data_IF_944729779529
#
_entry.id   IF_944729779529
#
_cell.length_a   1.000
_cell.length_b   1.000
_cell.length_c   1.000
_cell.angle_alpha   90.00
_cell.angle_beta   90.00
_cell.angle_gamma   90.00
#
_symmetry.space_group_name_H-M   'P 1'
#
loop_
_entity.id
_entity.type
_entity.pdbx_description
1 polymer ?
#
# COMPACT_ATOMS: atom_id res chain seq x y z
N UNK A 1 -13.33 -53.53 65.13
CA UNK A 1 -13.72 -52.10 64.11
C UNK A 1 -12.92 -51.99 63.10
N UNK A 2 -13.53 -52.01 61.73
CA UNK A 2 -11.91 -52.19 61.01
C UNK A 2 -12.54 -50.69 60.15
N UNK A 3 -11.99 -49.72 59.78
CA UNK A 3 -12.63 -48.36 58.73
C UNK A 3 -12.08 -48.72 57.61
N UNK A 4 -12.90 -48.55 56.57
CA UNK A 4 -12.57 -48.89 55.16
C UNK A 4 -12.24 -47.63 54.40
N UNK A 5 -11.06 -48.36 53.62
CA UNK A 5 -10.16 -47.64 52.87
C UNK A 5 -10.66 -46.48 52.36
N UNK A 6 -10.63 -44.98 52.21
CA UNK A 6 -10.81 -44.31 51.03
C UNK A 6 -10.47 -44.35 50.21
N UNK A 7 -10.39 -44.28 49.00
CA UNK A 7 -9.86 -44.06 48.16
C UNK A 7 -9.91 -42.65 47.65
N UNK A 8 -8.64 -42.34 47.06
CA UNK A 8 -8.32 -40.23 46.88
C UNK A 8 -9.64 -40.12 45.90
N UNK A 9 -10.47 -39.83 45.80
CA UNK A 9 -11.56 -39.28 44.84
C UNK A 9 -10.88 -38.21 43.74
N UNK A 10 -9.98 -38.77 43.17
CA UNK A 10 -9.62 -37.71 41.87
C UNK A 10 -9.70 -38.86 40.87
N UNK A 11 -10.43 -39.60 40.24
CA UNK A 11 -10.61 -40.55 38.82
C UNK A 11 -10.75 -39.46 37.73
N UNK A 12 -10.03 -39.26 37.32
CA UNK A 12 -9.38 -38.87 35.80
C UNK A 12 -10.87 -38.04 35.43
N UNK A 13 -10.64 -36.49 35.34
CA UNK A 13 -11.00 -36.41 34.20
C UNK A 13 -10.65 -36.35 33.37
N UNK A 14 -10.64 -36.65 32.00
CA UNK A 14 -10.07 -37.16 30.91
C UNK A 14 -9.96 -35.53 30.05
N UNK A 15 -9.84 -34.47 30.54
CA UNK A 15 -9.65 -33.11 30.20
C UNK A 15 -8.47 -32.61 30.30
N UNK A 16 -7.72 -32.83 29.08
CA UNK A 16 -6.32 -31.92 29.76
C UNK A 16 -6.42 -30.34 29.58
N UNK A 17 -6.25 -29.84 30.47
CA UNK A 17 -6.82 -28.61 31.14
C UNK A 17 -5.05 -27.69 30.68
N UNK A 18 -3.97 -28.07 30.14
CA UNK A 18 -3.15 -27.89 29.39
C UNK A 18 -3.71 -26.66 28.14
N UNK A 19 -3.16 -25.72 28.27
CA UNK A 19 -3.17 -24.35 26.87
C UNK A 19 -3.16 -25.07 25.67
N UNK A 20 -3.63 -24.89 24.65
CA UNK A 20 -3.57 -25.66 23.02
C UNK A 20 -2.23 -24.61 22.69
N UNK A 21 -2.28 -23.23 23.41
CA UNK A 21 -0.83 -22.59 22.69
C UNK A 21 -0.53 -22.15 24.35
N UNK A 22 1.27 -21.87 23.73
CA UNK A 22 1.73 -21.61 24.60
C UNK A 22 2.01 -19.56 24.23
N UNK A 23 1.19 -19.08 25.19
CA UNK A 23 1.12 -17.48 24.56
C UNK A 23 2.27 -16.47 24.80
N UNK A 24 3.41 -17.06 25.46
CA UNK A 24 4.46 -16.60 25.38
C UNK A 24 5.30 -16.42 24.21
N UNK A 25 5.06 -17.67 23.72
CA UNK A 25 6.17 -17.90 21.94
C UNK A 25 5.22 -17.75 21.21
N UNK A 26 4.29 -16.90 20.85
CA UNK A 26 3.42 -16.33 19.93
C UNK A 26 3.87 -15.32 19.14
N UNK A 27 5.16 -14.99 19.60
CA UNK A 27 5.71 -14.04 18.87
C UNK A 27 7.00 -14.58 17.37
N UNK A 28 6.85 -16.13 18.00
CA UNK A 28 7.35 -16.67 17.05
C UNK A 28 6.27 -16.89 16.06
N UNK A 29 5.67 -16.76 15.50
CA UNK A 29 4.72 -17.20 14.66
C UNK A 29 4.06 -15.77 13.90
N UNK A 30 4.68 -14.71 14.40
CA UNK A 30 4.35 -13.35 14.24
C UNK A 30 5.47 -13.32 12.16
N UNK A 31 5.03 -13.76 11.56
CA UNK A 31 5.61 -13.43 10.01
C UNK A 31 5.64 -12.06 10.04
N UNK A 32 6.80 -11.01 10.16
CA UNK A 32 6.77 -9.83 9.60
C UNK A 32 5.84 -10.21 8.85
N UNK A 33 4.77 -8.71 8.57
CA UNK A 33 4.15 -7.80 7.83
C UNK A 33 5.32 -7.54 6.08
N UNK A 34 5.63 -8.28 5.47
CA UNK A 34 6.17 -8.12 4.07
C UNK A 34 5.25 -6.75 3.67
N UNK A 35 5.11 -5.83 4.36
CA UNK A 35 4.58 -3.98 4.16
C UNK A 35 4.41 -4.28 2.71
N UNK A 36 3.15 -4.35 1.84
CA UNK A 36 3.04 -4.75 0.19
C UNK A 36 3.60 -3.32 -0.01
N UNK A 37 4.81 -3.56 -0.09
CA UNK A 37 5.03 -2.33 -1.31
C UNK A 37 4.11 -1.98 -2.64
N UNK A 38 3.19 -1.14 -1.88
CA UNK A 38 2.02 -1.16 -3.04
C UNK A 38 2.28 -1.17 -4.68
N UNK A 39 2.04 -1.15 -5.28
CA UNK A 39 2.31 -1.38 -6.28
C UNK A 39 2.51 0.24 -7.42
N UNK A 40 3.73 0.82 -6.49
CA UNK A 40 3.57 1.95 -7.31
C UNK A 40 2.92 3.04 -8.33
N UNK A 41 1.87 3.41 -6.66
CA UNK A 41 1.20 4.60 -7.07
C UNK A 41 2.68 5.95 -7.63
N UNK A 42 2.73 6.05 -8.54
CA UNK A 42 3.60 6.90 -9.32
C UNK A 42 2.38 8.13 -8.90
N UNK A 43 3.15 8.82 -7.99
CA UNK A 43 1.99 10.16 -7.69
C UNK A 43 2.67 10.75 -8.46
N UNK A 44 1.55 10.82 -9.82
CA UNK A 44 1.95 11.62 -11.50
C UNK A 44 1.54 12.68 -10.80
N UNK A 45 2.89 13.45 -10.24
CA UNK A 45 2.53 14.67 -9.70
C UNK A 45 1.80 15.99 -10.79
N UNK A 46 0.41 16.38 -9.98
CA UNK A 46 -0.12 17.06 -11.11
C UNK A 46 0.99 18.82 -11.43
N UNK A 47 1.42 18.72 -12.63
CA UNK A 47 2.21 19.71 -12.59
C UNK A 47 1.26 21.15 -13.42
N UNK A 48 1.39 22.13 -12.59
CA UNK A 48 0.65 23.03 -13.17
C UNK A 48 0.84 23.31 -14.50
N UNK A 49 0.42 23.74 -15.81
CA UNK A 49 0.89 24.26 -17.26
C UNK A 49 1.76 25.10 -16.98
N UNK A 50 3.18 25.32 -17.88
CA UNK A 50 3.77 26.03 -17.69
C UNK A 50 4.22 26.38 -19.76
N UNK A 51 4.65 27.24 -19.79
CA UNK A 51 5.07 27.67 -20.65
C UNK A 51 6.81 27.44 -21.15
N UNK A 52 7.23 26.72 -21.58
CA UNK A 52 8.34 26.13 -22.32
C UNK A 52 9.13 26.98 -23.45
N UNK A 53 8.01 27.21 -24.15
CA UNK A 53 8.65 28.29 -26.03
C UNK A 53 6.77 28.76 -26.29
N UNK A 54 7.13 30.56 -26.17
CA UNK A 54 6.09 31.18 -26.33
C UNK A 54 6.10 30.96 -27.95
N UNK A 55 4.74 30.92 -28.21
CA UNK A 55 4.96 31.97 -29.97
C UNK A 55 5.70 32.87 -29.74
N UNK A 56 6.33 32.89 -31.36
CA UNK A 56 7.30 34.29 -31.40
C UNK A 56 6.59 34.94 -32.84
N UNK A 57 6.53 35.87 -32.82
CA UNK A 57 6.48 36.90 -34.13
C UNK A 57 6.94 36.63 -35.54
N UNK A 58 6.51 36.43 -36.13
CA UNK A 58 6.61 35.85 -37.52
C UNK A 58 5.96 36.88 -38.45
N UNK A 59 6.95 37.69 -39.54
CA UNK A 59 6.66 38.42 -40.88
C UNK A 59 6.55 36.92 -42.65
N UNK A 60 5.55 36.68 -42.47
CA UNK A 60 4.94 36.25 -43.64
C UNK A 60 5.10 36.89 -44.90
N UNK A 61 5.42 36.60 -45.90
CA UNK A 61 4.86 36.77 -47.28
C UNK A 61 3.13 36.73 -47.97
N UNK A 62 2.60 37.60 -48.31
CA UNK A 62 1.38 37.41 -48.84
C UNK A 62 1.47 35.43 -49.41
N UNK A 63 -0.13 35.07 -49.50
CA UNK A 63 -0.12 33.55 -50.36
C UNK A 63 1.03 32.56 -49.71
N UNK A 64 1.38 32.79 -48.22
CA UNK A 64 2.34 31.99 -47.59
C UNK A 64 1.73 31.04 -46.74
N UNK A 65 1.43 29.62 -46.61
CA UNK A 65 1.15 29.16 -45.47
C UNK A 65 1.79 29.33 -43.96
N UNK A 66 1.60 29.71 -42.65
CA UNK A 66 2.55 29.92 -41.78
C UNK A 66 1.75 28.83 -40.68
N UNK A 67 2.98 28.04 -39.68
CA UNK A 67 2.75 27.74 -38.77
C UNK A 67 3.35 28.23 -37.27
N UNK A 68 2.19 28.35 -36.59
CA UNK A 68 2.71 29.07 -35.12
C UNK A 68 2.81 27.67 -34.19
N UNK A 69 3.84 27.48 -33.68
CA UNK A 69 4.12 26.90 -32.25
C UNK A 69 4.60 27.15 -31.26
N UNK A 70 3.48 26.63 -30.33
CA UNK A 70 4.32 26.89 -28.68
C UNK A 70 4.67 25.48 -27.98
N UNK A 71 5.66 25.34 -27.25
CA UNK A 71 5.42 24.63 -26.24
C UNK A 71 5.23 24.68 -24.95
N UNK A 72 4.18 23.63 -24.60
CA UNK A 72 3.32 23.54 -22.74
C UNK A 72 3.42 22.86 -22.09
N UNK A 73 3.60 22.24 -21.06
CA UNK A 73 4.29 21.32 -20.61
C UNK A 73 3.49 21.47 -19.15
N UNK A 74 2.78 20.12 -18.42
CA UNK A 74 2.03 20.03 -17.28
C UNK A 74 1.20 19.02 -17.60
N UNK A 75 0.82 18.20 -16.21
CA UNK A 75 0.14 17.29 -16.35
C UNK A 75 -1.42 17.05 -15.41
N UNK A 76 -2.33 16.82 -16.02
CA UNK A 76 -3.16 16.17 -17.34
C UNK A 76 -2.24 16.93 -18.45
N UNK A 77 -2.74 16.58 -19.25
CA UNK A 77 -2.30 17.05 -20.60
C UNK A 77 -2.99 18.49 -20.81
N UNK A 78 -2.69 19.91 -20.98
CA UNK A 78 -3.83 20.98 -21.10
C UNK A 78 -3.65 20.90 -22.29
N UNK A 79 -5.24 21.66 -22.22
CA UNK A 79 -5.94 21.84 -23.83
C UNK A 79 -5.34 23.67 -23.68
N UNK A 80 -5.29 23.61 -25.15
CA UNK A 80 -4.83 24.87 -25.93
C UNK A 80 -5.71 25.33 -26.84
#
# INVERSE_FOLDING_TARGET
QIQPNRRPLNEFGGVDETPLVNLEKIHLLETPSKQNKQPYDIEEKSQAPSVLAPIRSINAPESTHVVLTAKIDGSPIPTV
#
